data_IF_636986349542
#
_entry.id   IF_636986349542
#
_cell.length_a   1.000
_cell.length_b   1.000
_cell.length_c   1.000
_cell.angle_alpha   90.00
_cell.angle_beta   90.00
_cell.angle_gamma   90.00
#
_symmetry.space_group_name_H-M   'P 1'
#
loop_
_entity.id
_entity.type
_entity.pdbx_description
1 polymer ?
#
# COMPACT_ATOMS: atom_id res chain seq x y z
N UNK A 1 45.25 -37.83 51.07
CA UNK A 1 44.14 -38.41 49.85
C UNK A 1 42.80 -38.17 49.71
N UNK A 2 42.59 -38.02 51.28
CA UNK A 2 40.80 -37.46 51.35
C UNK A 2 40.73 -36.06 50.29
N UNK A 3 41.51 -35.53 50.45
CA UNK A 3 41.58 -33.89 50.34
C UNK A 3 41.58 -33.55 48.97
N UNK A 4 42.32 -34.67 47.78
CA UNK A 4 42.04 -34.91 46.61
C UNK A 4 41.47 -35.18 46.22
N UNK A 5 40.33 -36.44 46.50
CA UNK A 5 39.26 -36.97 46.01
C UNK A 5 37.84 -35.99 46.31
N UNK A 6 37.77 -35.17 47.19
CA UNK A 6 37.01 -33.93 47.40
C UNK A 6 37.08 -33.23 46.36
N UNK A 7 37.89 -33.06 46.19
CA UNK A 7 38.47 -31.82 45.33
C UNK A 7 37.67 -32.22 43.54
N UNK A 8 38.52 -33.51 43.23
CA UNK A 8 38.00 -34.25 42.04
C UNK A 8 36.70 -34.60 42.12
N UNK A 9 35.51 -34.98 43.23
CA UNK A 9 34.08 -34.85 43.21
C UNK A 9 33.67 -33.61 43.27
N UNK A 10 34.22 -32.50 43.82
CA UNK A 10 33.44 -30.87 43.37
C UNK A 10 33.68 -31.04 41.37
N UNK A 11 34.64 -30.64 41.35
CA UNK A 11 34.84 -30.73 39.82
C UNK A 11 34.06 -31.46 39.17
N UNK A 12 34.14 -32.59 39.25
CA UNK A 12 33.11 -33.17 38.41
C UNK A 12 31.83 -32.97 38.56
N UNK A 13 30.99 -32.78 39.75
CA UNK A 13 29.75 -31.87 39.60
C UNK A 13 29.32 -30.84 38.88
N UNK A 14 30.78 -29.71 39.16
CA UNK A 14 30.71 -28.69 38.31
C UNK A 14 30.55 -28.64 37.02
N UNK A 15 31.19 -29.39 36.15
CA UNK A 15 31.18 -29.97 35.27
C UNK A 15 29.91 -30.44 34.81
N UNK A 16 29.47 -31.25 35.22
CA UNK A 16 28.14 -32.01 34.97
C UNK A 16 26.87 -31.39 35.06
N UNK A 17 26.88 -30.04 36.41
CA UNK A 17 26.28 -28.82 36.22
C UNK A 17 26.02 -28.11 35.11
N UNK A 18 27.52 -27.72 34.73
CA UNK A 18 27.97 -26.86 33.52
C UNK A 18 26.95 -27.22 32.24
N UNK A 19 27.23 -28.42 32.13
CA UNK A 19 26.95 -29.24 30.55
C UNK A 19 25.28 -29.06 30.74
N UNK A 20 24.19 -29.80 32.18
CA UNK A 20 22.95 -29.42 31.93
C UNK A 20 22.67 -28.24 31.92
N UNK A 21 23.61 -27.01 32.54
CA UNK A 21 22.96 -25.90 32.36
C UNK A 21 23.16 -25.37 31.23
N UNK A 22 24.23 -25.83 29.94
CA UNK A 22 24.27 -25.68 28.91
C UNK A 22 23.12 -26.39 27.82
N UNK A 23 22.59 -27.79 28.11
CA UNK A 23 21.76 -28.40 27.19
C UNK A 23 20.39 -27.77 27.44
N UNK A 24 20.15 -27.04 28.71
CA UNK A 24 18.80 -26.29 29.46
C UNK A 24 18.28 -25.08 28.92
N UNK A 25 20.12 -24.10 28.24
CA UNK A 25 19.70 -23.34 27.38
C UNK A 25 19.52 -23.86 26.18
N UNK A 26 19.98 -24.15 25.46
CA UNK A 26 20.15 -24.63 23.94
C UNK A 26 18.84 -25.12 23.45
N UNK A 27 18.40 -26.41 24.19
CA UNK A 27 16.96 -26.42 24.24
C UNK A 27 15.66 -25.85 24.16
N UNK A 28 16.26 -24.07 25.08
CA UNK A 28 15.27 -23.36 25.65
C UNK A 28 15.19 -22.02 24.24
N UNK A 29 16.13 -21.94 23.70
CA UNK A 29 16.81 -21.61 22.57
C UNK A 29 15.70 -22.26 21.24
N UNK A 30 16.08 -23.30 21.30
CA UNK A 30 15.64 -24.00 19.86
C UNK A 30 13.94 -23.99 19.78
N UNK A 31 13.47 -24.03 21.20
CA UNK A 31 12.05 -24.31 21.20
C UNK A 31 11.43 -22.77 21.01
N UNK A 32 12.07 -21.74 21.44
CA UNK A 32 11.77 -20.39 20.99
C UNK A 32 11.82 -19.70 19.42
N UNK A 33 13.15 -20.48 18.60
CA UNK A 33 13.05 -20.56 17.61
C UNK A 33 11.99 -20.54 16.34
N UNK A 34 11.61 -22.36 17.29
CA UNK A 34 10.50 -23.21 17.08
C UNK A 34 9.21 -22.28 16.39
N UNK A 35 9.21 -21.57 18.12
CA UNK A 35 7.61 -21.00 18.22
C UNK A 35 7.52 -19.71 17.33
N UNK A 36 8.61 -18.83 17.36
CA UNK A 36 8.70 -18.05 16.30
C UNK A 36 8.76 -17.98 14.88
N UNK A 37 9.16 -19.19 14.18
CA UNK A 37 8.87 -19.37 13.27
C UNK A 37 7.70 -20.09 12.66
N UNK A 38 7.07 -21.06 13.93
CA UNK A 38 5.71 -21.17 13.71
C UNK A 38 4.55 -20.33 13.65
N UNK A 39 5.06 -18.84 14.81
CA UNK A 39 4.16 -17.86 14.87
C UNK A 39 4.02 -17.27 13.28
N UNK A 40 5.57 -17.26 12.77
CA UNK A 40 5.76 -16.33 11.41
C UNK A 40 4.91 -17.18 10.31
N UNK A 41 4.89 -18.56 10.17
CA UNK A 41 4.04 -19.32 9.04
C UNK A 41 2.49 -19.21 9.58
N UNK A 42 2.14 -19.13 10.41
CA UNK A 42 0.86 -19.01 10.80
C UNK A 42 0.32 -17.86 10.47
N UNK A 43 1.35 -16.67 10.47
CA UNK A 43 0.66 -15.43 10.36
C UNK A 43 0.74 -15.23 8.62
N UNK A 44 2.09 -15.63 8.10
CA UNK A 44 2.28 -16.06 6.56
C UNK A 44 0.99 -16.46 6.49
N UNK A 45 0.32 -17.92 6.21
CA UNK A 45 -0.74 -18.50 6.42
C UNK A 45 -2.32 -17.56 6.38
N UNK A 46 -2.42 -17.08 7.89
CA UNK A 46 -3.75 -16.02 7.88
C UNK A 46 -3.70 -15.25 7.05
N UNK A 47 -2.69 -14.60 6.37
CA UNK A 47 -2.53 -13.29 5.61
C UNK A 47 -2.81 -13.92 4.25
N UNK A 48 -1.95 -14.89 3.96
CA UNK A 48 -2.60 -15.87 2.64
C UNK A 48 -4.16 -15.59 2.50
N UNK A 49 -4.17 -16.71 3.69
CA UNK A 49 -6.25 -16.92 3.46
C UNK A 49 -6.99 -15.68 3.61
N UNK A 50 -6.67 -14.55 4.54
CA UNK A 50 -7.45 -13.22 4.01
C UNK A 50 -7.67 -12.82 2.75
N UNK A 51 -6.15 -12.44 1.87
CA UNK A 51 -6.10 -12.16 0.46
C UNK A 51 -6.74 -13.12 -0.05
N UNK A 52 -6.65 -14.42 -0.28
CA UNK A 52 -7.63 -15.06 -1.09
C UNK A 52 -9.19 -15.00 -0.76
N UNK A 53 -9.76 -14.91 0.39
CA UNK A 53 -10.95 -14.21 0.91
C UNK A 53 -11.84 -13.07 0.25
N UNK A 54 -10.73 -11.75 0.57
CA UNK A 54 -11.15 -10.68 -0.11
C UNK A 54 -10.64 -10.48 -1.40
N UNK A 55 -10.19 -11.33 -1.99
CA UNK A 55 -9.83 -11.45 -3.64
C UNK A 55 -11.16 -11.75 -4.40
N UNK A 56 -11.72 -13.34 -3.31
CA UNK A 56 -12.41 -13.68 -4.23
C UNK A 56 -14.10 -13.10 -4.02
N UNK A 57 -14.04 -11.91 -3.12
CA UNK A 57 -15.24 -11.40 -3.29
C UNK A 57 -15.06 -10.00 -4.13
N UNK A 58 -13.94 -9.28 -4.14
CA UNK A 58 -13.75 -8.33 -4.97
C UNK A 58 -13.69 -8.77 -6.36
N UNK A 59 -13.58 -9.57 -6.90
CA UNK A 59 -13.89 -10.25 -8.48
C UNK A 59 -14.95 -11.20 -8.44
N UNK A 60 -15.86 -10.95 -7.56
CA UNK A 60 -17.31 -11.82 -7.37
C UNK A 60 -18.61 -10.79 -7.76
N UNK A 61 -17.69 -9.54 -7.53
CA UNK A 61 -18.89 -8.01 -7.31
C UNK A 61 -19.39 -7.91 -8.67
N UNK A 62 -18.10 -7.10 -9.53
CA UNK A 62 -17.94 -7.06 -10.58
C UNK A 62 -18.64 -7.93 -11.65
N UNK A 63 -17.98 -8.73 -11.40
CA UNK A 63 -18.17 -9.95 -12.54
C UNK A 63 -19.77 -10.06 -12.99
N UNK A 64 -20.18 -10.78 -11.05
CA UNK A 64 -21.78 -10.98 -10.91
C UNK A 64 -22.48 -9.36 -11.77
N UNK A 65 -21.93 -8.06 -11.79
CA UNK A 65 -22.08 -7.38 -12.67
C UNK A 65 -22.28 -7.13 -14.25
N UNK A 66 -21.43 -7.92 -14.48
CA UNK A 66 -20.86 -7.98 -16.07
C UNK A 66 -22.20 -9.14 -16.67
N UNK A 67 -22.36 -10.71 -15.61
CA UNK A 67 -23.43 -11.10 -15.96
C UNK A 67 -24.70 -10.91 -16.11
N UNK A 68 -25.16 -10.15 -14.95
CA UNK A 68 -26.05 -9.66 -14.80
C UNK A 68 -27.10 -8.76 -15.85
N UNK A 69 -26.08 -8.08 -16.18
CA UNK A 69 -26.52 -6.90 -17.34
C UNK A 69 -26.45 -7.77 -18.85
N UNK A 70 -25.42 -8.51 -18.57
CA UNK A 70 -25.33 -9.20 -19.98
C UNK A 70 -27.08 -10.13 -20.46
N UNK A 71 -27.25 -10.39 -19.09
CA UNK A 71 -28.38 -11.13 -19.38
C UNK A 71 -29.69 -10.23 -19.38
N UNK A 72 -29.63 -9.41 -18.73
CA UNK A 72 -30.65 -7.95 -18.95
C UNK A 72 -30.63 -7.88 -20.31
N UNK A 73 -29.61 -7.66 -21.12
CA UNK A 73 -29.15 -7.33 -22.28
C UNK A 73 -29.99 -7.98 -23.30
N UNK A 74 -29.67 -9.28 -23.12
CA UNK A 74 -30.36 -10.86 -23.76
C UNK A 74 -31.45 -10.57 -23.48
N UNK A 75 -32.31 -10.01 -22.73
CA UNK A 75 -34.14 -10.48 -22.60
C UNK A 75 -34.43 -8.91 -22.59
N UNK A 76 -33.84 -8.10 -23.18
CA UNK A 76 -34.40 -6.65 -23.45
C UNK A 76 -34.74 -6.54 -24.87
N UNK A 77 -35.43 -6.07 -25.60
CA UNK A 77 -35.67 -5.76 -26.93
C UNK A 77 -35.58 -3.95 -27.12
N UNK A 78 -35.19 -3.30 -26.43
CA UNK A 78 -35.30 -1.88 -25.77
C UNK A 78 -34.35 -0.99 -25.86
N UNK A 79 -34.62 0.56 -25.92
CA UNK A 79 -33.41 1.46 -25.77
C UNK A 79 -32.26 1.45 -24.92
N UNK A 80 -32.72 0.88 -23.33
CA UNK A 80 -31.80 0.61 -22.09
C UNK A 80 -30.49 0.13 -22.53
N UNK A 81 -30.64 -0.88 -23.46
CA UNK A 81 -28.95 -1.68 -23.92
C UNK A 81 -27.94 -1.10 -23.77
N UNK A 82 -27.99 0.36 -24.27
CA UNK A 82 -26.60 1.11 -24.10
C UNK A 82 -26.49 1.50 -22.49
N UNK A 83 -26.82 1.47 -22.09
CA UNK A 83 -26.57 2.34 -20.14
C UNK A 83 -26.72 0.75 -19.65
N UNK A 84 -27.00 -0.37 -19.68
CA UNK A 84 -26.66 -1.62 -19.63
C UNK A 84 -25.46 -1.94 -19.83
N UNK A 85 -24.95 -1.78 -21.46
CA UNK A 85 -23.47 -2.29 -21.88
C UNK A 85 -22.17 -1.07 -21.02
N UNK A 86 -22.59 0.11 -21.09
CA UNK A 86 -21.91 1.25 -19.69
C UNK A 86 -21.87 0.40 -18.67
N UNK A 87 -22.68 -0.22 -17.72
CA UNK A 87 -22.37 -0.63 -16.80
C UNK A 87 -21.49 -2.27 -16.39
N UNK A 88 -21.91 -2.63 -17.62
CA UNK A 88 -20.75 -3.73 -18.07
C UNK A 88 -19.32 -3.26 -17.88
N UNK A 89 -19.64 -2.15 -19.16
CA UNK A 89 -18.05 -1.73 -19.70
C UNK A 89 -17.20 -0.83 -18.22
N UNK A 90 -18.22 -0.69 -17.67
CA UNK A 90 -17.47 0.14 -16.25
C UNK A 90 -16.75 -1.04 -15.26
N UNK A 91 -18.20 -2.56 -14.76
CA UNK A 91 -17.82 -3.36 -14.40
C UNK A 91 -16.68 -3.87 -14.53
N UNK A 92 -16.42 -4.42 -15.99
CA UNK A 92 -15.11 -5.02 -16.83
C UNK A 92 -13.57 -4.33 -16.24
N UNK A 93 -13.82 -3.06 -16.89
CA UNK A 93 -12.36 -2.00 -16.21
C UNK A 93 -12.28 -2.00 -15.05
N UNK A 94 -13.37 -2.00 -13.99
CA UNK A 94 -12.92 -2.30 -12.77
C UNK A 94 -12.34 -3.93 -12.05
N UNK A 95 -12.86 -4.92 -12.84
CA UNK A 95 -12.22 -6.20 -12.67
C UNK A 95 -10.59 -5.77 -12.95
N UNK A 96 -10.25 -5.52 -14.38
CA UNK A 96 -9.09 -5.65 -15.26
C UNK A 96 -8.00 -4.61 -13.85
N UNK A 97 -8.42 -3.58 -13.54
CA UNK A 97 -7.72 -2.24 -12.40
C UNK A 97 -7.39 -3.36 -10.80
N UNK A 98 -8.10 -4.40 -10.48
CA UNK A 98 -8.03 -4.76 -9.39
C UNK A 98 -7.50 -5.95 -9.45
N UNK A 99 -6.96 -6.67 -10.77
CA UNK A 99 -6.22 -8.17 -11.39
C UNK A 99 -4.81 -7.17 -11.55
N UNK A 100 -4.79 -6.14 -12.26
CA UNK A 100 -3.19 -5.49 -12.38
C UNK A 100 -2.71 -4.96 -10.98
N UNK A 101 -3.57 -4.11 -9.82
CA UNK A 101 -3.31 -4.06 -8.80
C UNK A 101 -2.61 -5.33 -8.01
N UNK A 102 -3.13 -6.21 -8.02
CA UNK A 102 -2.79 -7.77 -7.61
C UNK A 102 -1.31 -8.22 -8.07
N UNK A 103 -1.13 -7.91 -9.34
CA UNK A 103 0.13 -8.19 -10.06
C UNK A 103 1.16 -7.55 -9.93
N UNK A 104 1.14 -6.35 -9.57
CA UNK A 104 1.93 -5.38 -9.20
C UNK A 104 2.11 -5.49 -7.93
N UNK A 105 1.59 -6.03 -6.43
CA UNK A 105 1.64 -6.30 -5.16
C UNK A 105 2.23 -7.63 -5.12
N UNK A 106 2.12 -8.64 -5.70
CA UNK A 106 2.92 -9.82 -6.24
C UNK A 106 4.42 -9.36 -6.61
N UNK A 107 4.68 -9.20 -7.86
CA UNK A 107 5.61 -8.07 -8.26
C UNK A 107 6.68 -7.46 -7.15
N UNK A 108 6.12 -6.47 -6.64
CA UNK A 108 6.43 -5.67 -5.79
C UNK A 108 7.29 -6.67 -4.25
N UNK A 109 6.41 -7.36 -3.95
CA UNK A 109 6.93 -8.31 -2.90
C UNK A 109 8.00 -9.49 -3.01
N UNK A 110 7.58 -9.96 -4.42
CA UNK A 110 8.83 -10.90 -4.70
C UNK A 110 9.98 -10.15 -5.31
N UNK A 111 10.41 -9.16 -5.28
CA UNK A 111 11.07 -8.67 -5.44
C UNK A 111 11.53 -8.44 -7.02
N UNK A 112 10.45 -8.66 -8.43
CA UNK A 112 10.75 -8.74 -9.35
C UNK A 112 10.28 -7.76 -10.44
N UNK A 113 9.75 -6.52 -9.30
CA UNK A 113 9.46 -5.04 -9.97
C UNK A 113 10.76 -4.57 -10.99
N UNK A 114 10.17 -4.27 -12.00
CA UNK A 114 11.12 -3.84 -13.16
C UNK A 114 10.61 -2.52 -12.95
N UNK A 115 11.21 -1.44 -12.77
CA UNK A 115 11.09 -0.03 -13.26
C UNK A 115 11.97 0.94 -14.57
N UNK A 116 11.10 1.21 -15.23
CA UNK A 116 11.53 1.72 -16.40
C UNK A 116 12.07 3.34 -16.23
N UNK A 117 13.31 3.63 -15.69
CA UNK A 117 13.80 4.61 -14.86
C UNK A 117 13.93 5.43 -16.28
N UNK A 118 13.80 6.90 -16.09
CA UNK A 118 14.48 7.67 -17.02
C UNK A 118 14.13 9.39 -16.58
N UNK A 119 14.69 10.33 -16.71
CA UNK A 119 15.06 11.63 -16.56
C UNK A 119 13.62 12.10 -16.60
N UNK A 120 12.93 12.41 -15.60
CA UNK A 120 11.39 12.97 -15.71
C UNK A 120 10.97 14.78 -15.00
N UNK A 121 10.56 15.11 -15.24
CA UNK A 121 9.90 16.30 -14.59
C UNK A 121 8.76 15.78 -14.00
N UNK A 122 8.84 16.20 -11.90
CA UNK A 122 7.74 15.78 -11.86
C UNK A 122 6.74 16.79 -11.05
N UNK A 123 6.86 17.85 -12.01
CA UNK A 123 5.33 19.04 -12.64
C UNK A 123 5.01 18.36 -13.17
N UNK A 124 5.70 17.77 -14.79
CA UNK A 124 4.58 17.16 -15.87
C UNK A 124 3.59 16.07 -15.20
N UNK A 125 4.48 15.07 -14.31
CA UNK A 125 4.07 14.17 -13.53
C UNK A 125 2.55 14.45 -12.42
N UNK A 126 2.90 14.98 -11.60
CA UNK A 126 2.22 15.90 -10.64
C UNK A 126 0.87 16.70 -11.62
N UNK A 127 1.25 17.55 -12.34
CA UNK A 127 0.02 17.93 -13.24
C UNK A 127 -0.96 16.25 -13.72
N UNK A 128 0.05 15.68 -15.05
CA UNK A 128 -0.63 14.67 -15.19
C UNK A 128 -1.97 13.65 -14.29
N UNK A 129 -1.38 13.31 -13.41
CA UNK A 129 -2.14 12.99 -12.26
C UNK A 129 -3.25 13.49 -11.84
N UNK A 130 -3.07 15.12 -11.42
CA UNK A 130 -3.94 16.08 -10.92
C UNK A 130 -5.25 15.96 -12.23
N UNK A 131 -4.79 15.87 -13.31
CA UNK A 131 -5.58 15.89 -14.74
C UNK A 131 -6.69 14.82 -15.17
N UNK A 132 -6.03 13.79 -14.88
CA UNK A 132 -6.96 12.44 -14.74
C UNK A 132 -7.57 12.37 -13.66
N UNK A 133 -7.78 13.03 -12.57
CA UNK A 133 -8.50 13.05 -11.38
C UNK A 133 -9.52 14.31 -11.53
N UNK A 134 -9.46 15.12 -11.97
CA UNK A 134 -10.32 16.38 -12.06
C UNK A 134 -11.50 16.27 -12.53
N UNK A 135 -12.20 15.32 -12.85
CA UNK A 135 -13.47 15.52 -13.59
C UNK A 135 -14.12 14.18 -12.27
N UNK A 136 -13.29 13.42 -11.70
CA UNK A 136 -13.97 12.62 -10.50
C UNK A 136 -14.06 13.59 -8.89
N UNK A 137 -12.87 14.39 -9.02
CA UNK A 137 -13.23 15.76 -8.20
C UNK A 137 -14.03 16.50 -7.90
N UNK A 138 -14.25 17.09 -8.95
CA UNK A 138 -15.25 17.96 -9.78
C UNK A 138 -17.05 17.50 -9.77
N UNK A 139 -17.29 16.47 -10.15
CA UNK A 139 -18.47 15.37 -9.86
C UNK A 139 -18.86 15.56 -8.38
N UNK A 140 -17.77 15.57 -7.33
CA UNK A 140 -18.07 15.79 -6.25
C UNK A 140 -17.92 17.07 -5.69
N UNK A 141 -18.28 17.87 -6.34
CA UNK A 141 -18.11 19.60 -5.55
C UNK A 141 -16.50 20.05 -5.22
N UNK A 142 -15.98 18.99 -4.64
CA UNK A 142 -14.49 18.99 -4.35
C UNK A 142 -13.50 20.06 -4.67
N UNK A 143 -12.52 20.91 -4.28
CA UNK A 143 -11.52 21.46 -5.05
C UNK A 143 -10.07 21.19 -4.62
N UNK A 144 -9.75 21.08 -5.83
CA UNK A 144 -8.21 20.25 -6.19
C UNK A 144 -7.55 21.32 -6.31
N UNK A 145 -6.37 21.82 -5.14
CA UNK A 145 -5.35 22.92 -5.64
C UNK A 145 -3.61 22.50 -5.67
N UNK A 146 -3.39 22.41 -6.84
CA UNK A 146 -2.12 21.84 -7.30
C UNK A 146 -0.91 22.92 -6.96
N UNK A 147 0.20 22.89 -6.45
CA UNK A 147 1.08 24.03 -6.20
C UNK A 147 2.66 23.22 -6.49
N UNK A 148 2.75 23.56 -7.58
CA UNK A 148 4.12 22.91 -7.81
C UNK A 148 5.12 24.17 -8.69
N UNK A 149 6.52 23.93 -8.14
CA UNK A 149 7.11 24.94 -8.01
C UNK A 149 8.03 24.74 -9.41
N UNK A 150 8.27 25.78 -10.14
CA UNK A 150 9.51 25.68 -11.51
C UNK A 150 10.78 25.17 -11.54
N UNK A 151 11.20 25.13 -9.87
CA UNK A 151 12.37 24.56 -10.12
C UNK A 151 12.90 23.41 -9.27
N UNK A 152 11.74 22.79 -9.56
CA UNK A 152 11.99 21.13 -9.28
C UNK A 152 13.09 20.53 -9.93
N UNK A 153 13.61 19.32 -9.08
CA UNK A 153 15.56 18.91 -9.98
C UNK A 153 14.34 17.94 -10.89
N UNK A 154 14.97 17.67 -11.99
CA UNK A 154 14.61 16.55 -12.73
C UNK A 154 15.03 14.98 -12.28
N UNK A 155 14.37 14.03 -12.46
CA UNK A 155 14.69 13.32 -11.25
C UNK A 155 14.76 11.85 -11.94
N UNK A 156 15.31 10.59 -11.82
CA UNK A 156 15.65 9.39 -12.63
C UNK A 156 14.44 8.47 -12.16
N UNK A 157 13.32 8.73 -12.62
CA UNK A 157 11.90 7.88 -12.04
C UNK A 157 10.84 7.13 -13.62
N UNK A 158 10.24 6.26 -12.81
CA UNK A 158 9.21 5.36 -14.46
C UNK A 158 8.51 6.76 -13.49
N UNK A 159 8.06 7.48 -14.44
CA UNK A 159 6.79 8.31 -15.04
C UNK A 159 5.37 7.99 -14.69
N UNK A 160 5.36 6.60 -15.64
CA UNK A 160 3.83 5.92 -15.62
C UNK A 160 3.53 5.36 -14.32
N UNK A 161 4.76 5.12 -13.40
CA UNK A 161 4.57 4.55 -11.85
C UNK A 161 4.59 5.57 -10.79
N UNK A 162 5.14 6.76 -11.06
CA UNK A 162 4.93 7.86 -10.32
C UNK A 162 3.72 8.21 -10.04
N UNK A 163 3.28 8.86 -11.73
CA UNK A 163 1.87 8.73 -12.15
C UNK A 163 0.69 8.25 -11.55
N UNK A 164 1.03 6.34 -11.35
CA UNK A 164 -0.06 5.69 -10.55
C UNK A 164 0.19 6.33 -8.97
N UNK A 165 1.16 6.11 -8.35
CA UNK A 165 1.23 7.01 -6.85
C UNK A 165 0.43 7.82 -6.76
N UNK A 166 0.75 8.94 -8.03
CA UNK A 166 -0.43 10.26 -7.26
C UNK A 166 -2.11 9.94 -7.47
N UNK A 167 -1.88 9.21 -8.67
CA UNK A 167 -3.70 8.90 -9.05
C UNK A 167 -3.95 8.25 -7.65
N UNK A 168 -3.55 7.15 -7.55
CA UNK A 168 -4.30 6.38 -6.10
C UNK A 168 -3.99 7.35 -4.89
N UNK A 169 -2.97 8.17 -4.59
CA UNK A 169 -3.37 9.34 -3.40
C UNK A 169 -3.93 10.60 -3.58
N UNK A 170 -4.51 10.99 -4.81
CA UNK A 170 -5.79 11.85 -5.33
C UNK A 170 -6.50 11.06 -5.18
N UNK A 171 -6.97 9.84 -5.57
CA UNK A 171 -8.26 9.11 -5.64
C UNK A 171 -8.53 9.03 -3.83
N UNK A 172 -7.98 8.25 -3.69
CA UNK A 172 -7.97 8.19 -1.91
C UNK A 172 -8.68 9.84 -1.30
N UNK A 173 -7.98 10.56 -1.21
CA UNK A 173 -8.11 11.78 -0.93
C UNK A 173 -9.57 12.05 -1.22
N UNK A 174 -9.98 12.26 -2.56
CA UNK A 174 -11.42 12.39 -3.25
C UNK A 174 -12.61 11.34 -2.34
N UNK A 175 -11.92 10.57 -2.32
CA UNK A 175 -12.74 9.22 -1.36
C UNK A 175 -13.08 9.77 -0.19
N UNK A 176 -12.29 10.04 0.65
CA UNK A 176 -12.50 10.32 2.16
C UNK A 176 -12.62 11.43 2.74
N UNK A 177 -12.65 12.43 1.40
CA UNK A 177 -13.11 13.78 1.69
C UNK A 177 -14.46 14.01 1.47
N UNK A 178 -15.43 14.58 1.92
CA UNK A 178 -16.83 15.14 1.92
C UNK A 178 -17.01 15.85 0.81
N UNK A 179 -18.57 15.74 0.42
CA UNK A 179 -18.72 17.00 -0.22
C UNK A 179 -17.96 18.08 -0.51
N UNK A 180 -17.83 19.02 -1.38
CA UNK A 180 -17.46 20.90 -1.00
C UNK A 180 -15.82 20.66 -0.30
N UNK A 181 -15.12 19.52 0.28
CA UNK A 181 -13.52 19.60 0.74
C UNK A 181 -12.67 19.66 -0.39
N UNK A 182 -11.81 19.83 0.64
CA UNK A 182 -10.54 20.58 -0.33
C UNK A 182 -9.48 19.56 -0.37
N UNK A 183 -8.67 19.17 -1.38
CA UNK A 183 -7.53 18.43 -1.47
C UNK A 183 -6.65 19.15 -2.38
N UNK A 184 -5.49 19.61 -1.43
CA UNK A 184 -4.31 20.19 -1.97
C UNK A 184 -2.86 19.08 -2.76
N UNK A 185 -1.94 19.05 -3.51
CA UNK A 185 -1.15 18.65 -3.89
C UNK A 185 0.11 19.63 -3.76
N UNK A 186 0.98 19.34 -3.28
CA UNK A 186 2.32 20.36 -3.18
C UNK A 186 3.32 19.80 -3.07
N UNK A 187 4.36 19.92 -4.40
CA UNK A 187 5.38 19.21 -4.84
C UNK A 187 6.61 20.19 -3.99
N UNK A 188 7.98 19.90 -3.75
CA UNK A 188 8.86 20.31 -3.11
C UNK A 188 10.21 19.85 -3.43
N UNK A 189 11.26 20.56 -3.57
CA UNK A 189 12.94 20.26 -3.54
C UNK A 189 13.00 20.11 -2.45
N UNK A 190 14.04 18.83 -2.74
CA UNK A 190 14.54 18.44 -1.21
C UNK A 190 16.20 18.84 -1.04
N UNK A 191 16.90 18.90 0.16
CA UNK A 191 18.20 19.56 0.03
C UNK A 191 19.04 18.35 0.00
N UNK A 192 18.59 17.26 -0.09
CA UNK A 192 19.61 16.13 -1.04
C UNK A 192 19.29 16.11 -2.35
N UNK A 193 18.68 17.08 -2.99
CA UNK A 193 18.88 17.01 -4.49
C UNK A 193 17.36 16.03 -4.94
N UNK A 194 16.76 15.19 -3.89
CA UNK A 194 15.58 15.07 -4.55
C UNK A 194 14.39 15.31 -4.41
N UNK A 195 13.06 15.00 -4.46
CA UNK A 195 11.92 16.00 -3.52
C UNK A 195 10.91 15.07 -3.13
N UNK A 196 10.00 15.91 -2.88
CA UNK A 196 8.88 15.43 -1.95
C UNK A 196 7.21 16.14 -2.08
N UNK A 197 6.69 15.03 -2.11
CA UNK A 197 5.32 15.55 -2.82
C UNK A 197 4.01 15.23 -1.77
N UNK A 198 3.26 15.99 -1.24
CA UNK A 198 2.58 15.95 -0.27
C UNK A 198 1.06 16.18 -1.13
N UNK A 199 -0.04 14.94 -0.54
CA UNK A 199 -1.29 15.08 -1.03
C UNK A 199 -1.82 15.15 0.37
N UNK A 200 -2.71 16.41 0.86
CA UNK A 200 -3.42 16.75 1.91
C UNK A 200 -4.61 16.63 1.34
N UNK A 201 -5.95 16.42 2.23
CA UNK A 201 -7.23 16.43 2.11
C UNK A 201 -7.67 16.77 3.71
N UNK A 202 -9.06 17.18 3.55
CA UNK A 202 -10.03 17.46 4.72
C UNK A 202 -10.94 16.71 4.98
N UNK A 203 -10.55 15.36 4.93
CA UNK A 203 -11.15 13.96 4.95
C UNK A 203 -11.88 13.72 6.34
N UNK A 204 -11.86 11.92 6.77
CA UNK A 204 -12.41 11.72 8.12
C UNK A 204 -10.89 11.15 9.18
N UNK A 205 -10.27 11.11 8.12
CA UNK A 205 -8.89 10.80 9.03
C UNK A 205 -8.85 9.82 9.71
N UNK A 206 -7.54 9.36 10.14
CA UNK A 206 -7.60 7.94 10.42
C UNK A 206 -6.74 8.17 12.16
N UNK A 207 -7.03 7.15 13.29
CA UNK A 207 -6.26 6.52 14.20
C UNK A 207 -4.76 5.75 13.41
N UNK A 208 -3.56 6.00 14.49
CA UNK A 208 -2.94 5.34 14.34
C UNK A 208 -2.59 3.96 13.92
N UNK A 209 -3.77 3.64 14.59
CA UNK A 209 -3.93 1.84 14.02
C UNK A 209 -4.27 1.83 12.83
N UNK A 210 -5.61 2.57 12.95
CA UNK A 210 -5.84 2.21 10.90
C UNK A 210 -5.13 3.08 10.42
N UNK A 211 -3.99 3.98 10.19
CA UNK A 211 -2.79 4.28 9.08
C UNK A 211 -2.09 3.04 9.02
N UNK A 212 -1.63 2.11 10.49
CA UNK A 212 -1.42 0.80 10.05
C UNK A 212 -1.81 -0.52 9.70
N UNK A 213 -2.98 -0.24 9.31
CA UNK A 213 -3.89 -1.35 8.55
C UNK A 213 -3.68 -0.82 7.40
N UNK A 214 -4.14 0.57 7.04
CA UNK A 214 -4.53 1.26 5.61
C UNK A 214 -3.04 1.21 5.05
N UNK A 215 -1.95 0.70 5.17
CA UNK A 215 -0.69 0.52 4.86
C UNK A 215 -0.62 -1.15 4.40
N UNK A 216 -1.37 -2.10 4.85
CA UNK A 216 -0.97 -3.29 4.45
C UNK A 216 -2.08 -3.96 3.55
N UNK A 217 -1.45 -4.99 2.38
CA UNK A 217 -2.65 -4.92 1.47
C UNK A 217 -3.49 -5.74 2.12
N UNK A 218 -4.86 -4.99 1.18
CA UNK A 218 -6.27 -4.97 1.68
C UNK A 218 -6.44 -4.84 3.05
N UNK A 219 -5.98 -3.81 3.50
CA UNK A 219 -6.13 -3.33 4.42
C UNK A 219 -7.06 -1.93 4.60
N UNK A 220 -8.54 -2.60 4.68
CA UNK A 220 -9.54 -1.61 5.04
C UNK A 220 -9.95 -1.17 6.35
N UNK A 221 -10.23 0.10 6.75
CA UNK A 221 -10.49 0.57 7.87
C UNK A 221 -12.02 0.62 7.83
N UNK A 222 -12.70 0.00 8.54
CA UNK A 222 -13.71 0.21 8.98
C UNK A 222 -14.73 1.20 9.48
N UNK A 223 -15.53 1.93 8.86
CA UNK A 223 -16.19 3.06 9.30
C UNK A 223 -17.57 3.40 8.61
N UNK A 224 -18.58 4.27 8.98
CA UNK A 224 -20.06 4.84 8.79
C UNK A 224 -19.72 5.14 6.93
N UNK A 225 -18.51 5.84 6.81
CA UNK A 225 -18.35 6.35 5.33
C UNK A 225 -17.83 4.88 4.38
N UNK A 226 -17.45 4.10 4.75
CA UNK A 226 -16.65 2.72 4.43
C UNK A 226 -17.51 2.02 3.34
N UNK A 227 -18.77 1.45 4.15
CA UNK A 227 -19.60 0.82 3.65
C UNK A 227 -20.44 1.00 2.24
N UNK A 228 -20.24 2.80 1.92
CA UNK A 228 -21.20 2.69 0.52
C UNK A 228 -19.36 3.24 -0.49
N UNK A 229 -17.83 3.29 0.17
CA UNK A 229 -17.28 3.64 -0.70
C UNK A 229 -16.33 2.39 -0.71
N UNK A 230 -16.14 2.04 -2.41
CA UNK A 230 -15.62 0.53 -3.14
C UNK A 230 -14.13 0.51 -3.11
N UNK A 231 -13.46 -0.36 -2.82
CA UNK A 231 -11.91 -0.12 -2.85
C UNK A 231 -11.16 -1.54 -2.35
N UNK A 232 -10.43 -1.97 -3.10
CA UNK A 232 -9.69 -3.43 -2.66
C UNK A 232 -9.00 -3.16 -1.84
N UNK A 233 -8.30 -1.89 -0.96
CA UNK A 233 -7.71 -1.77 -0.08
C UNK A 233 -6.09 -1.99 -0.46
N UNK A 234 -5.63 -1.80 -1.56
CA UNK A 234 -4.36 -1.95 -2.29
C UNK A 234 -3.50 -0.73 -3.34
N UNK A 235 -4.32 0.03 -3.23
CA UNK A 235 -4.27 1.38 -3.88
C UNK A 235 -2.33 2.01 -2.86
N UNK A 236 -3.07 2.38 -1.54
CA UNK A 236 -2.19 2.89 -0.44
C UNK A 236 -0.85 2.00 -0.29
N UNK A 237 -1.06 0.71 -0.32
CA UNK A 237 0.43 -0.57 -0.31
C UNK A 237 0.98 -0.70 -1.67
N UNK A 238 0.83 -0.47 -2.82
CA UNK A 238 0.82 -0.06 -4.14
C UNK A 238 1.84 0.72 -4.12
N UNK A 239 0.87 2.00 -3.39
CA UNK A 239 1.84 3.21 -3.72
C UNK A 239 3.12 3.24 -2.97
N UNK A 240 3.45 2.67 -2.02
CA UNK A 240 4.26 2.72 -0.91
C UNK A 240 5.07 1.68 -1.83
N UNK A 241 4.85 0.92 -1.96
CA UNK A 241 5.84 -0.62 -2.31
C UNK A 241 6.63 0.21 -4.34
N UNK A 242 6.00 0.92 -4.98
CA UNK A 242 6.40 1.84 -5.90
C UNK A 242 7.42 2.52 -5.05
N UNK A 243 7.05 3.16 -4.20
CA UNK A 243 8.10 4.70 -3.97
C UNK A 243 9.23 3.67 -2.80
N UNK A 244 9.21 2.87 -2.66
CA UNK A 244 10.59 2.34 -2.32
C UNK A 244 11.38 1.36 -3.40
N UNK A 245 10.73 0.97 -4.64
CA UNK A 245 11.46 0.50 -5.42
C UNK A 245 12.35 1.67 -6.13
N UNK A 246 11.46 3.14 -5.85
CA UNK A 246 12.30 4.13 -6.32
C UNK A 246 13.56 4.51 -5.56
N UNK A 247 13.71 3.99 -4.48
CA UNK A 247 14.56 3.93 -3.68
C UNK A 247 14.03 5.45 -2.17
N UNK A 248 12.77 5.56 -2.69
CA UNK A 248 12.02 6.67 -1.70
C UNK A 248 11.07 5.80 -0.63
N UNK A 249 10.11 6.90 0.09
CA UNK A 249 9.05 6.02 0.97
C UNK A 249 8.37 7.60 0.68
N UNK A 250 7.23 6.28 1.53
CA UNK A 250 5.25 6.72 1.69
C UNK A 250 5.45 7.21 3.21
N UNK A 251 5.36 8.51 3.83
CA UNK A 251 4.74 8.28 5.21
C UNK A 251 3.29 9.02 5.06
N UNK A 252 2.84 8.81 5.93
CA UNK A 252 1.11 9.38 6.22
C UNK A 252 1.03 9.48 7.40
N UNK A 253 0.45 10.96 7.71
CA UNK A 253 0.20 12.11 8.66
C UNK A 253 -1.42 12.34 8.98
N UNK A 254 -2.35 11.39 9.73
CA UNK A 254 -3.79 11.76 10.00
C UNK A 254 -4.12 11.71 11.25
N UNK A 255 -5.27 12.47 11.74
CA UNK A 255 -6.15 12.31 12.66
C UNK A 255 -7.30 12.68 12.33
N UNK A 256 -8.41 11.41 13.41
CA UNK A 256 -9.71 11.52 13.02
C UNK A 256 -10.45 13.25 13.08
N UNK A 257 -11.16 13.34 12.16
CA UNK A 257 -12.12 14.71 11.60
C UNK A 257 -10.93 16.12 11.66
N UNK A 258 -9.70 15.07 11.24
CA UNK A 258 -8.90 16.38 10.70
C UNK A 258 -8.34 16.39 9.17
N UNK A 259 -8.30 15.44 8.88
CA UNK A 259 -7.89 14.76 7.13
C UNK A 259 -6.90 13.90 7.34
N UNK A 260 -6.13 13.62 6.18
CA UNK A 260 -4.92 13.13 6.23
C UNK A 260 -4.08 12.90 5.18
N UNK A 261 -2.87 13.47 5.33
CA UNK A 261 -1.48 13.92 4.43
C UNK A 261 -0.17 12.92 4.28
N UNK A 262 -0.16 12.43 2.92
CA UNK A 262 0.44 11.45 2.21
C UNK A 262 1.40 12.49 2.13
N UNK A 263 2.65 12.16 2.33
CA UNK A 263 3.93 12.14 1.82
C UNK A 263 4.29 11.27 0.99
N UNK A 264 4.77 11.22 -0.10
CA UNK A 264 6.09 11.00 -1.10
C UNK A 264 7.26 11.34 -1.28
N UNK A 265 8.39 10.72 -1.06
CA UNK A 265 9.34 11.25 -0.63
C UNK A 265 10.19 10.53 -2.14
N UNK A 266 10.71 11.25 -3.13
CA UNK A 266 11.95 10.09 -3.99
C UNK A 266 13.53 11.04 -3.66
N UNK A 267 14.63 10.28 -3.69
CA UNK A 267 15.54 10.67 -3.73
C UNK A 267 16.31 11.38 -4.89
N UNK A 268 17.08 12.34 -4.47
CA UNK A 268 17.69 12.80 -5.69
C UNK A 268 18.57 11.53 -6.20
N UNK A 269 19.20 11.93 -7.73
CA UNK A 269 20.15 10.59 -8.24
C UNK A 269 21.11 10.66 -7.43
N UNK A 270 21.51 9.64 -6.98
CA UNK A 270 22.75 8.93 -6.33
C UNK A 270 23.76 9.60 -7.77
N UNK A 271 24.97 10.20 -7.64
CA UNK A 271 25.43 10.64 -8.51
C UNK A 271 26.57 9.05 -8.13
N UNK A 272 26.34 8.36 -9.21
CA UNK A 272 27.31 6.80 -9.13
C UNK A 272 28.69 7.80 -9.65
N UNK A 273 29.56 7.57 -8.51
CA UNK A 273 30.67 8.26 -8.86
C UNK A 273 31.40 6.95 -9.12
N UNK A 274 31.89 7.35 -10.84
CA UNK A 274 33.05 6.85 -10.81
C UNK A 274 33.58 6.29 -10.53
#
# INVERSE_FOLDING_TARGET
>A
MQRQRKIALRESLLSRYAESLGEMTMRKRHEQAMKAARAESELASRTKSAFLATMSHELRTPLNSIIGFSDVIVSLKDPKSAEYAQHIAKSGRRLLDVVSDILDISKIESGSFVLNRQPSDLGDIVDAAAETMRDTIAEKHQTLDVRVPRDLPMLSVDSKRIKQVLVNLLSNASKFTAERGRIVAVARANPDGGASIAVADTGVGMTPDQIAIALKPFGQVQGHLSRTQEGAGLGLPIARGLARQHGGDLRVESQPGAGTTVFLTLPGQMSTAL
#
